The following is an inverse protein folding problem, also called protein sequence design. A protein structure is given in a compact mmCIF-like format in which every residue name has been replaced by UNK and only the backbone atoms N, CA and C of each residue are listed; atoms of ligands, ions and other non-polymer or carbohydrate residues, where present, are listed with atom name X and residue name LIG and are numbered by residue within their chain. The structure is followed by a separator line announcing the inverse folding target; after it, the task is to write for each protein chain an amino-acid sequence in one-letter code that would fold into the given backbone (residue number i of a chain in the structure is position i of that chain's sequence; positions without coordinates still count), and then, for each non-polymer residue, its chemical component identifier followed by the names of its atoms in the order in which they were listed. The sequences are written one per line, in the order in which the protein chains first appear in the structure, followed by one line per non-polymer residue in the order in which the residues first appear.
data_IF_057895229916
#
_entry.id   IF_057895229916
#
_cell.length_a   1.000
_cell.length_b   1.000
_cell.length_c   1.000
_cell.angle_alpha   90.00
_cell.angle_beta   90.00
_cell.angle_gamma   90.00
#
_symmetry.space_group_name_H-M   'P 1'
#
loop_
_entity.id
_entity.type
_entity.pdbx_description
1 polymer ?
#
# COMPACT_ATOMS: atom_id res chain seq x y z
N UNK A 1 24.36 14.69 -4.88
CA UNK A 1 23.39 14.84 -4.74
C UNK A 1 21.82 14.60 -5.05
N UNK A 2 21.59 14.77 -6.07
CA UNK A 2 20.58 14.43 -6.86
C UNK A 2 20.32 12.93 -6.98
N UNK A 3 21.63 11.96 -7.08
CA UNK A 3 21.73 11.09 -7.20
C UNK A 3 21.65 10.38 -5.83
N UNK A 4 21.58 10.79 -5.23
CA UNK A 4 21.61 10.11 -3.88
C UNK A 4 19.76 10.20 -3.53
N UNK A 5 20.06 11.54 -3.25
CA UNK A 5 18.21 11.40 -3.52
C UNK A 5 17.46 10.47 -4.20
N UNK A 6 17.42 10.36 -5.36
CA UNK A 6 17.27 9.36 -6.30
C UNK A 6 17.30 7.89 -5.44
N UNK A 7 18.69 7.27 -4.97
CA UNK A 7 18.46 6.25 -4.75
C UNK A 7 17.42 5.83 -3.53
N UNK A 8 17.45 6.83 -2.83
CA UNK A 8 16.85 6.92 -1.70
C UNK A 8 15.29 6.90 -2.50
N UNK A 9 14.74 7.43 -2.80
CA UNK A 9 13.13 7.61 -2.72
C UNK A 9 13.15 6.20 -3.95
N UNK A 10 14.11 5.86 -4.66
CA UNK A 10 13.59 4.45 -4.93
C UNK A 10 13.62 3.69 -3.85
N UNK A 11 14.45 3.34 -2.95
CA UNK A 11 14.52 2.41 -1.63
C UNK A 11 13.10 2.77 -1.23
N UNK A 12 12.53 4.14 -0.89
CA UNK A 12 11.06 4.19 -0.19
C UNK A 12 10.04 3.85 -1.01
N UNK A 13 10.62 3.95 -2.12
CA UNK A 13 9.12 3.76 -3.26
C UNK A 13 9.18 1.56 -3.30
N UNK A 14 10.03 1.56 -2.80
CA UNK A 14 9.81 -0.14 -3.29
C UNK A 14 9.57 -0.47 -1.85
N UNK A 15 9.89 -0.52 -0.48
CA UNK A 15 9.27 -0.29 0.65
C UNK A 15 7.69 -0.12 0.87
N UNK A 16 7.23 1.14 0.03
CA UNK A 16 6.15 1.33 -0.07
C UNK A 16 5.55 0.42 -0.98
N UNK A 17 6.18 -0.08 -1.82
CA UNK A 17 5.19 -0.84 -2.94
C UNK A 17 5.06 -2.42 -2.55
N UNK A 18 6.51 -2.86 -1.73
CA UNK A 18 6.37 -4.17 -0.90
C UNK A 18 5.08 -4.30 -0.09
N UNK A 19 5.17 -3.14 0.51
CA UNK A 19 3.91 -3.18 1.85
C UNK A 19 2.35 -2.77 1.30
N UNK A 20 2.31 -2.65 0.18
CA UNK A 20 1.04 -2.45 -0.51
C UNK A 20 0.89 -3.46 -1.22
N UNK A 21 1.61 -4.78 -1.77
CA UNK A 21 1.29 -5.94 -2.13
C UNK A 21 0.85 -6.73 -0.72
N UNK A 22 1.62 -6.79 0.38
CA UNK A 22 1.41 -7.58 1.38
C UNK A 22 -0.16 -7.00 1.97
N UNK A 23 -0.37 -6.00 1.89
CA UNK A 23 -1.87 -5.43 2.59
C UNK A 23 -2.83 -6.23 1.46
N UNK A 24 -2.51 -5.53 0.26
CA UNK A 24 -3.28 -6.03 -1.11
C UNK A 24 -3.88 -7.46 -0.46
N UNK A 25 -2.58 -8.49 -0.62
CA UNK A 25 -2.73 -10.08 -0.46
C UNK A 25 -3.26 -10.12 1.01
N UNK A 26 -3.08 -9.58 1.66
CA UNK A 26 -4.05 -9.88 3.07
C UNK A 26 -5.66 -9.28 2.96
N UNK A 27 -5.85 -8.43 2.43
CA UNK A 27 -7.08 -8.00 1.96
C UNK A 27 -7.53 -8.88 1.52
N UNK A 28 -6.87 -9.37 0.14
CA UNK A 28 -7.75 -10.89 -0.82
C UNK A 28 -8.12 -11.87 0.09
N UNK A 29 -7.28 -12.07 1.23
CA UNK A 29 -7.72 -13.16 2.17
C UNK A 29 -8.30 -13.33 2.90
N UNK A 30 -8.75 -11.50 3.42
CA UNK A 30 -9.77 -11.72 4.50
C UNK A 30 -11.12 -11.41 3.60
N UNK A 31 -11.20 -10.80 2.21
CA UNK A 31 -12.51 -10.97 1.54
C UNK A 31 -12.79 -12.43 1.14
N UNK A 32 -11.37 -13.37 1.02
CA UNK A 32 -12.10 -14.59 0.31
C UNK A 32 -12.73 -15.62 1.43
N UNK A 33 -12.58 -14.88 2.53
CA UNK A 33 -13.16 -15.86 4.18
C UNK A 33 -14.16 -15.36 4.66
N UNK A 34 -14.76 -14.36 4.06
CA UNK A 34 -16.21 -13.00 4.48
C UNK A 34 -17.17 -13.72 3.45
N UNK A 35 -18.15 -14.06 3.98
CA UNK A 35 -19.43 -13.96 2.94
C UNK A 35 -19.93 -12.94 2.78
N UNK A 36 -20.86 -12.92 1.83
CA UNK A 36 -21.52 -11.89 1.24
C UNK A 36 -21.90 -10.66 2.00
N UNK A 37 -22.65 -11.30 3.07
CA UNK A 37 -23.10 -10.52 3.78
C UNK A 37 -22.45 -9.78 4.90
N UNK A 38 -21.20 -10.05 5.11
CA UNK A 38 -20.51 -9.76 6.46
C UNK A 38 -19.08 -8.39 5.90
N UNK A 39 -19.40 -7.12 6.42
CA UNK A 39 -18.37 -6.66 6.11
C UNK A 39 -17.58 -6.55 7.18
N UNK A 40 -16.52 -7.39 6.85
CA UNK A 40 -15.13 -7.10 8.18
C UNK A 40 -14.95 -5.69 8.80
N UNK A 41 -14.82 -5.58 9.72
CA UNK A 41 -14.01 -4.14 10.24
C UNK A 41 -12.46 -4.54 9.58
N UNK A 42 -11.67 -5.80 9.47
CA UNK A 42 -10.70 -5.88 9.15
C UNK A 42 -10.37 -5.38 7.59
N UNK A 43 -11.49 -5.45 6.71
CA UNK A 43 -11.15 -5.26 5.68
C UNK A 43 -11.22 -3.93 5.48
N UNK A 44 -12.34 -3.17 5.75
CA UNK A 44 -12.20 -1.78 5.96
C UNK A 44 -10.53 -1.20 6.33
N UNK A 45 -10.13 -1.60 7.54
CA UNK A 45 -8.97 -1.32 7.94
C UNK A 45 -7.98 -1.29 6.93
N UNK A 46 -7.81 -2.72 6.34
CA UNK A 46 -6.51 -2.79 5.37
C UNK A 46 -6.97 -1.68 4.38
N UNK A 47 -7.91 -2.05 3.30
CA UNK A 47 -8.28 -0.60 2.39
C UNK A 47 -8.03 0.69 2.88
N UNK A 48 -8.13 1.11 3.81
CA UNK A 48 -7.34 2.16 4.42
C UNK A 48 -6.10 2.13 4.29
N UNK A 49 -5.17 1.16 5.11
CA UNK A 49 -3.72 1.32 5.15
C UNK A 49 -3.18 1.20 3.65
N UNK A 50 -4.30 0.53 2.52
CA UNK A 50 -4.01 0.69 1.18
C UNK A 50 -4.09 1.96 0.64
N UNK A 51 -4.98 2.44 1.13
CA UNK A 51 -5.20 4.18 0.28
C UNK A 51 -3.90 4.99 0.99
N UNK A 52 -3.38 4.65 2.38
CA UNK A 52 -2.62 6.20 2.68
C UNK A 52 -1.29 5.69 1.83
N UNK A 53 -1.17 4.43 1.76
CA UNK A 53 0.42 3.60 1.14
C UNK A 53 0.40 4.25 -0.46
N UNK A 54 -0.74 3.81 -1.20
CA UNK A 54 -1.09 4.82 -2.23
C UNK A 54 -1.15 6.12 -2.68
N UNK A 55 -1.59 7.19 -1.41
CA UNK A 55 -0.96 7.87 -1.90
C UNK A 55 0.42 8.96 -1.17
N UNK A 56 1.26 7.88 -0.78
CA UNK A 56 1.99 8.40 -0.63
C UNK A 56 3.25 7.88 -1.71
N UNK A 57 2.83 6.93 -2.51
CA UNK A 57 3.63 6.18 -3.43
C UNK A 57 3.28 7.28 -5.17
N UNK A 58 2.24 7.88 -5.26
CA UNK A 58 1.47 8.94 -5.49
C UNK A 58 2.45 10.13 -5.44
N UNK A 59 2.38 10.25 -4.01
CA UNK A 59 3.23 11.65 -4.09
C UNK A 59 4.77 11.53 -3.98
N UNK A 60 5.56 10.33 -3.80
CA UNK A 60 6.98 10.35 -4.22
C UNK A 60 6.98 10.31 -5.73
N UNK A 61 6.46 9.64 -6.40
CA UNK A 61 6.36 9.40 -7.66
C UNK A 61 6.17 10.96 -8.23
N UNK A 62 5.44 11.94 -8.16
CA UNK A 62 5.41 13.33 -8.68
C UNK A 62 6.19 14.19 -8.24
N UNK A 63 7.58 13.63 -7.37
CA UNK A 63 8.61 14.14 -6.96
C UNK A 63 9.78 14.07 -8.07
N UNK A 64 9.76 13.16 -8.81
CA UNK A 64 10.50 12.40 -9.66
C UNK A 64 10.95 13.53 -10.83
#
# INVERSE_FOLDING_TARGET
MAKKENVKRQQDLKKDTDKLLELATQLKQHVDKTNENTLSVEVIKKAGEIEKLARSVKEKMKRY
#
